data_IF_671010770723
#
_entry.id   IF_671010770723
#
_cell.length_a   1.000
_cell.length_b   1.000
_cell.length_c   1.000
_cell.angle_alpha   90.00
_cell.angle_beta   90.00
_cell.angle_gamma   90.00
#
_symmetry.space_group_name_H-M   'P 1'
#
loop_
_entity.id
_entity.type
_entity.pdbx_description
1 polymer ?
#
# COMPACT_ATOMS: atom_id res chain seq x y z
N UNK A 1 72.25 16.15 10.27
CA UNK A 1 71.74 15.17 12.32
C UNK A 1 70.13 15.21 11.65
N UNK A 2 69.69 14.57 11.36
CA UNK A 2 69.57 12.76 11.82
C UNK A 2 68.24 12.88 12.51
N UNK A 3 67.08 12.14 12.24
CA UNK A 3 66.38 11.38 12.51
C UNK A 3 65.40 11.60 13.50
N UNK A 4 63.79 11.44 13.98
CA UNK A 4 63.12 10.23 13.47
C UNK A 4 61.44 10.77 13.55
N UNK A 5 60.97 9.73 12.46
CA UNK A 5 59.52 9.68 12.39
C UNK A 5 59.08 8.48 13.28
N UNK A 6 58.15 9.30 13.67
CA UNK A 6 57.17 8.03 15.14
C UNK A 6 56.16 8.05 14.18
N UNK A 7 56.21 6.66 13.18
CA UNK A 7 54.44 6.50 12.56
C UNK A 7 53.38 6.26 13.78
N UNK A 8 52.11 6.18 14.59
CA UNK A 8 51.42 5.87 15.60
C UNK A 8 50.17 5.32 14.70
N UNK A 9 50.38 4.17 14.74
CA UNK A 9 49.49 2.99 14.17
C UNK A 9 47.97 3.30 15.28
N UNK A 10 47.07 4.03 14.33
CA UNK A 10 45.66 4.30 15.38
C UNK A 10 45.35 2.46 15.01
N UNK A 11 45.13 1.87 16.45
CA UNK A 11 43.97 0.86 16.42
C UNK A 11 42.76 1.12 15.96
N UNK A 12 41.88 0.93 15.25
CA UNK A 12 40.58 1.27 14.53
C UNK A 12 40.06 0.08 15.85
N UNK A 13 39.27 0.47 16.70
CA UNK A 13 38.54 -0.41 17.24
C UNK A 13 37.11 -0.20 16.56
N UNK A 14 36.92 -1.33 16.26
CA UNK A 14 35.23 -1.82 15.13
C UNK A 14 34.74 -1.61 16.27
N UNK A 15 33.48 -0.99 16.58
CA UNK A 15 32.81 -1.24 17.20
C UNK A 15 31.77 -2.18 16.53
N UNK A 16 31.29 -3.46 17.35
CA UNK A 16 30.56 -4.23 16.65
C UNK A 16 28.98 -3.67 17.02
N UNK A 17 28.07 -2.83 15.98
CA UNK A 17 26.76 -2.68 16.74
C UNK A 17 26.08 -4.32 16.95
N UNK A 18 25.99 -4.29 17.81
CA UNK A 18 25.10 -5.34 18.37
C UNK A 18 23.70 -4.90 18.49
N UNK A 19 23.03 -5.35 17.36
CA UNK A 19 21.36 -4.86 16.25
C UNK A 19 21.08 -6.15 17.82
N UNK A 20 20.71 -5.80 19.25
CA UNK A 20 19.83 -6.42 19.85
C UNK A 20 18.73 -5.57 20.13
N UNK A 21 17.47 -5.84 18.93
CA UNK A 21 16.85 -4.42 18.66
C UNK A 21 15.84 -4.67 20.49
N UNK A 22 15.94 -3.29 20.93
CA UNK A 22 15.28 -3.15 22.72
C UNK A 22 13.86 -4.04 22.66
N UNK A 23 13.85 -4.86 23.65
CA UNK A 23 12.52 -5.63 23.87
C UNK A 23 12.40 -4.93 24.87
N UNK A 24 10.88 -4.99 24.47
CA UNK A 24 9.93 -3.88 25.97
C UNK A 24 9.51 -5.01 26.96
N UNK A 25 9.66 -4.14 28.11
CA UNK A 25 8.91 -4.83 29.32
C UNK A 25 7.33 -4.66 29.63
N UNK A 26 7.01 -5.70 30.59
CA UNK A 26 5.92 -5.72 30.55
C UNK A 26 4.49 -4.38 30.74
N UNK A 27 5.38 -3.15 31.38
CA UNK A 27 4.65 -2.35 31.23
C UNK A 27 4.34 -1.64 30.07
N UNK A 28 5.61 -1.74 29.32
CA UNK A 28 5.68 -1.00 27.73
C UNK A 28 4.79 -1.86 26.81
N UNK A 29 4.92 -3.19 26.68
CA UNK A 29 4.23 -3.87 26.11
C UNK A 29 2.22 -3.81 26.44
N UNK A 30 2.14 -3.76 27.40
CA UNK A 30 0.58 -3.35 27.79
C UNK A 30 0.23 -1.77 27.48
N UNK A 31 1.02 -0.58 27.70
CA UNK A 31 1.30 0.49 26.55
C UNK A 31 0.92 0.57 25.53
N UNK A 32 1.75 -0.14 24.89
CA UNK A 32 1.38 -0.38 23.38
C UNK A 32 0.28 -0.58 22.77
N UNK A 33 0.25 -2.10 23.38
CA UNK A 33 -1.01 -2.52 22.93
C UNK A 33 -2.69 -1.46 23.19
N UNK A 34 -2.58 -0.73 24.39
CA UNK A 34 -3.30 0.14 25.06
C UNK A 34 -3.54 1.04 23.84
N UNK A 35 -2.49 1.40 23.42
CA UNK A 35 -2.10 2.33 22.23
C UNK A 35 -3.15 1.70 21.09
N UNK A 36 -2.11 0.95 20.66
CA UNK A 36 -2.67 0.66 19.70
C UNK A 36 -4.55 0.26 19.46
N UNK A 37 -4.55 -0.09 20.53
CA UNK A 37 -6.28 -0.61 20.83
C UNK A 37 -7.33 0.71 20.39
N UNK A 38 -6.63 2.23 21.67
CA UNK A 38 -7.18 3.63 21.39
C UNK A 38 -7.22 3.79 19.68
N UNK A 39 -5.88 3.45 18.51
CA UNK A 39 -5.97 4.07 17.78
C UNK A 39 -6.80 2.87 16.98
N UNK A 40 -7.10 1.95 16.80
CA UNK A 40 -8.20 1.42 15.90
C UNK A 40 -9.68 1.58 16.29
N UNK A 41 -10.02 2.09 17.61
CA UNK A 41 -11.48 2.48 17.43
C UNK A 41 -12.03 3.66 17.04
N UNK A 42 -10.65 4.50 16.42
CA UNK A 42 -10.86 5.86 15.92
C UNK A 42 -11.57 5.24 14.11
N UNK A 43 -11.42 4.31 13.92
CA UNK A 43 -11.86 3.21 12.41
C UNK A 43 -10.87 4.06 11.56
N UNK A 44 -11.57 3.49 10.29
CA UNK A 44 -10.30 3.97 9.12
C UNK A 44 -9.82 5.47 9.10
N UNK A 45 -8.10 5.12 8.41
CA UNK A 45 -7.47 6.09 8.55
C UNK A 45 -6.76 6.33 7.16
N UNK A 46 -7.90 6.75 6.39
CA UNK A 46 -8.13 6.95 5.25
C UNK A 46 -6.88 8.72 4.65
N UNK A 47 -6.17 8.52 3.93
CA UNK A 47 -5.38 9.61 4.03
C UNK A 47 -6.29 10.97 3.66
N UNK A 48 -6.20 12.28 4.43
CA UNK A 48 -6.50 13.41 4.25
C UNK A 48 -7.98 13.49 5.23
N UNK A 49 -8.40 12.31 5.70
CA UNK A 49 -9.52 12.38 6.79
C UNK A 49 -9.22 12.63 8.14
N UNK A 50 -9.78 13.15 8.94
CA UNK A 50 -10.14 13.42 10.05
C UNK A 50 -9.23 12.43 11.16
N UNK A 51 -9.45 11.14 11.27
CA UNK A 51 -8.97 10.33 11.57
C UNK A 51 -7.56 9.89 11.47
N UNK A 52 -7.05 10.20 10.15
CA UNK A 52 -5.58 10.36 10.37
C UNK A 52 -4.99 11.50 10.38
N UNK A 53 -5.59 12.88 10.30
CA UNK A 53 -5.01 13.86 10.98
C UNK A 53 -5.00 14.02 12.43
N UNK A 54 -6.02 13.82 13.43
CA UNK A 54 -5.89 13.06 14.42
C UNK A 54 -4.70 12.59 15.08
N UNK A 55 -4.34 11.27 14.26
CA UNK A 55 -3.05 10.64 14.59
C UNK A 55 -2.12 11.00 14.39
N UNK A 56 -1.65 12.11 13.08
CA UNK A 56 -0.33 12.61 13.28
C UNK A 56 -0.17 13.66 14.38
N UNK A 57 -1.36 14.35 14.64
CA UNK A 57 -1.38 15.21 15.52
C UNK A 57 -0.74 14.51 16.88
N UNK A 58 -1.62 13.78 17.28
CA UNK A 58 -1.37 12.73 18.72
C UNK A 58 0.21 11.80 18.65
N UNK A 59 1.38 11.59 17.51
CA UNK A 59 2.16 11.28 17.50
C UNK A 59 2.95 12.37 17.20
N UNK A 60 3.15 13.76 17.00
CA UNK A 60 3.63 14.18 16.85
C UNK A 60 3.83 14.93 18.33
N UNK A 61 2.56 15.24 18.74
CA UNK A 61 2.80 15.75 20.54
C UNK A 61 3.37 15.18 21.30
N UNK A 62 3.38 13.55 20.99
CA UNK A 62 3.95 12.30 21.78
C UNK A 62 5.39 12.49 21.11
N UNK A 63 5.67 12.93 20.53
CA UNK A 63 7.24 13.10 20.41
C UNK A 63 7.88 14.28 20.53
N UNK A 64 7.34 15.52 20.53
CA UNK A 64 7.33 16.21 21.47
C UNK A 64 7.26 15.71 22.74
N UNK A 65 6.66 16.09 23.77
CA UNK A 65 6.48 15.38 24.86
C UNK A 65 7.40 14.43 25.42
N UNK A 66 8.33 14.09 24.64
CA UNK A 66 10.15 12.62 24.41
C UNK A 66 10.54 13.54 24.14
N UNK A 67 10.75 14.71 24.20
CA UNK A 67 12.33 16.03 23.95
C UNK A 67 12.44 15.87 22.28
N UNK A 68 11.79 15.20 21.44
CA UNK A 68 12.27 16.06 20.18
C UNK A 68 11.31 17.38 19.36
N UNK A 69 12.40 17.60 18.75
CA UNK A 69 11.82 18.64 17.38
C UNK A 69 11.39 17.90 16.74
N UNK A 70 9.57 18.52 16.57
CA UNK A 70 9.03 17.69 15.01
C UNK A 70 8.54 18.64 14.19
N UNK A 71 8.67 18.60 12.67
CA UNK A 71 8.12 19.04 12.09
C UNK A 71 6.99 17.80 11.09
N UNK A 72 6.00 18.72 10.81
CA UNK A 72 4.75 17.91 10.16
C UNK A 72 4.62 18.94 8.59
N UNK A 73 4.78 17.78 7.81
CA UNK A 73 5.00 18.28 6.13
C UNK A 73 3.29 18.48 5.61
N UNK A 74 3.27 19.13 5.19
CA UNK A 74 1.56 19.07 4.45
C UNK A 74 1.87 19.33 3.43
N UNK A 75 1.25 18.40 2.44
CA UNK A 75 1.16 18.05 1.26
C UNK A 75 -0.64 18.59 0.31
N UNK A 76 -0.73 18.69 -0.19
CA UNK A 76 -1.91 18.62 -1.06
C UNK A 76 -1.96 17.46 -2.06
N UNK A 77 -2.77 16.92 -2.17
CA UNK A 77 -3.20 16.21 -3.28
C UNK A 77 -4.82 15.69 -3.58
N UNK A 78 -4.57 15.55 -5.32
CA UNK A 78 -6.08 15.28 -6.09
C UNK A 78 -5.93 13.94 -6.24
N UNK A 79 -7.32 13.42 -5.67
CA UNK A 79 -7.28 12.11 -5.29
C UNK A 79 -8.91 12.24 -5.84
N UNK A 80 -9.29 10.93 -6.26
CA UNK A 80 -10.43 10.48 -6.30
C UNK A 80 -11.12 9.71 -4.81
N UNK A 81 -11.95 10.16 -4.28
CA UNK A 81 -12.65 9.64 -3.10
C UNK A 81 -14.41 9.14 -3.26
N UNK A 82 -14.05 7.69 -3.77
CA UNK A 82 -15.79 6.95 -4.18
C UNK A 82 -16.41 6.89 -2.74
N UNK A 83 -17.61 7.76 -3.32
CA UNK A 83 -18.70 7.36 -2.04
C UNK A 83 -19.59 6.87 -2.43
N UNK A 84 -19.51 6.07 -3.67
CA UNK A 84 -20.44 4.65 -3.59
C UNK A 84 -19.91 3.86 -4.75
N UNK A 85 -20.03 2.46 -4.76
CA UNK A 85 -19.66 1.68 -5.69
C UNK A 85 -21.22 0.73 -5.79
N UNK A 86 -20.79 0.12 -7.44
CA UNK A 86 -21.68 -0.69 -7.65
C UNK A 86 -21.52 -1.49 -8.67
N UNK A 87 -22.06 -2.86 -9.08
CA UNK A 87 -21.61 -3.20 -10.60
C UNK A 87 -22.53 -4.17 -10.91
N UNK A 88 -23.13 -4.57 -12.01
CA UNK A 88 -23.69 -4.89 -12.94
C UNK A 88 -23.78 -5.43 -14.11
N UNK A 89 -24.14 -6.43 -14.84
CA UNK A 89 -24.02 -7.25 -15.93
C UNK A 89 -25.20 -7.47 -16.72
N UNK A 90 -25.23 -6.44 -17.72
CA UNK A 90 -26.08 -6.78 -18.82
C UNK A 90 -26.04 -7.99 -19.76
N UNK A 91 -26.97 -9.33 -19.42
CA UNK A 91 -26.75 -10.26 -19.77
C UNK A 91 -27.03 -10.20 -21.53
N UNK A 92 -26.80 -11.20 -21.86
CA UNK A 92 -27.36 -11.65 -23.66
C UNK A 92 -28.56 -12.26 -23.92
N UNK A 93 -29.41 -11.87 -23.08
CA UNK A 93 -30.85 -11.99 -23.12
C UNK A 93 -31.19 -10.74 -22.69
N UNK A 94 -30.82 -9.53 -22.58
CA UNK A 94 -31.12 -8.09 -22.14
C UNK A 94 -31.76 -8.03 -20.79
N UNK A 95 -31.29 -8.90 -19.98
CA UNK A 95 -31.57 -8.96 -18.57
C UNK A 95 -30.50 -8.34 -17.97
N UNK A 96 -30.77 -7.56 -16.79
CA UNK A 96 -29.27 -6.60 -15.91
C UNK A 96 -29.60 -7.21 -14.38
N UNK A 97 -28.61 -7.77 -14.22
CA UNK A 97 -28.33 -7.98 -12.60
C UNK A 97 -27.27 -7.26 -11.70
N UNK A 98 -27.77 -7.00 -10.84
CA UNK A 98 -27.19 -6.40 -9.56
C UNK A 98 -25.83 -7.31 -9.43
N UNK A 99 -24.32 -7.64 -9.24
CA UNK A 99 -23.34 -8.18 -8.71
C UNK A 99 -22.92 -7.57 -6.99
N UNK A 100 -22.97 -8.46 -6.00
CA UNK A 100 -23.09 -8.13 -4.77
C UNK A 100 -20.89 -8.09 -4.78
N UNK A 101 -21.37 -6.41 -4.19
CA UNK A 101 -19.66 -5.58 -4.72
C UNK A 101 -19.32 -5.36 -3.20
N UNK A 102 -18.59 -5.29 -2.54
CA UNK A 102 -17.77 -5.53 -0.97
C UNK A 102 -17.34 -4.12 -1.18
N UNK A 103 -16.45 -3.18 -2.56
CA UNK A 103 -16.06 -1.84 -2.19
C UNK A 103 -15.55 -1.59 -3.73
N UNK A 104 -14.85 -0.66 -3.94
CA UNK A 104 -13.52 -0.21 -4.85
C UNK A 104 -12.21 -0.64 -4.37
N UNK A 105 -11.58 -0.64 -5.47
CA UNK A 105 -9.85 -1.27 -5.14
C UNK A 105 -9.03 0.03 -5.01
N UNK A 106 -8.53 0.15 -3.95
CA UNK A 106 -7.90 1.04 -3.01
C UNK A 106 -6.79 1.58 -4.56
N UNK A 107 -6.44 3.17 -4.62
CA UNK A 107 -6.23 3.89 -5.72
C UNK A 107 -6.91 3.70 -7.34
N UNK A 108 -7.95 3.23 -7.48
CA UNK A 108 -9.05 3.41 -8.36
C UNK A 108 -9.14 4.18 -9.06
N UNK A 109 -9.54 4.44 -10.58
CA UNK A 109 -9.25 5.73 -11.03
C UNK A 109 -11.31 6.13 -11.18
N UNK A 110 -11.17 7.35 -11.24
CA UNK A 110 -12.85 7.79 -11.57
C UNK A 110 -13.40 7.52 -12.72
N UNK A 111 -14.52 6.57 -12.26
CA UNK A 111 -15.79 6.08 -13.38
C UNK A 111 -16.60 6.69 -13.82
N UNK A 112 -16.42 8.80 -13.20
CA UNK A 112 -16.98 9.22 -13.79
C UNK A 112 -18.85 9.30 -13.21
N UNK A 113 -19.46 10.27 -13.67
CA UNK A 113 -21.45 10.11 -13.04
C UNK A 113 -21.68 8.92 -13.59
N UNK A 114 -21.08 9.01 -15.09
CA UNK A 114 -22.21 8.01 -15.57
C UNK A 114 -21.51 5.99 -15.87
N UNK A 115 -20.46 6.30 -15.25
CA UNK A 115 -19.86 4.79 -14.65
C UNK A 115 -19.11 4.81 -16.35
N UNK A 116 -18.36 3.34 -16.13
CA UNK A 116 -17.96 2.92 -17.13
C UNK A 116 -18.99 1.48 -17.59
N UNK A 117 -19.23 1.55 -18.93
CA UNK A 117 -19.91 -0.15 -19.13
C UNK A 117 -18.49 -0.55 -20.30
N UNK A 118 -18.58 -1.33 -20.64
CA UNK A 118 -17.97 -2.36 -21.23
C UNK A 118 -18.27 -4.02 -21.59
N UNK A 119 -18.07 -4.35 -22.53
CA UNK A 119 -17.71 -5.97 -23.11
C UNK A 119 -16.97 -6.66 -21.32
N UNK A 120 -17.72 -7.88 -20.85
CA UNK A 120 -16.73 -8.33 -20.00
C UNK A 120 -16.37 -9.29 -21.08
N UNK A 121 -14.78 -9.39 -20.28
CA UNK A 121 -13.84 -10.89 -20.78
C UNK A 121 -13.33 -11.27 -19.30
N UNK A 122 -13.46 -12.39 -19.45
CA UNK A 122 -12.95 -13.61 -18.07
C UNK A 122 -11.23 -14.12 -18.75
N UNK A 123 -10.23 -13.24 -17.78
CA UNK A 123 -9.01 -13.66 -17.84
C UNK A 123 -8.23 -14.57 -17.44
N UNK A 124 -8.97 -15.39 -16.82
CA UNK A 124 -8.50 -16.51 -15.93
C UNK A 124 -8.41 -16.34 -14.21
N UNK A 125 -7.57 -16.77 -13.24
CA UNK A 125 -7.39 -17.15 -12.33
C UNK A 125 -6.00 -16.90 -12.13
N UNK A 126 -5.48 -15.23 -11.16
CA UNK A 126 -3.97 -14.67 -11.23
C UNK A 126 -3.30 -15.81 -10.49
N UNK A 127 -2.27 -16.10 -10.64
CA UNK A 127 -1.29 -16.62 -10.16
C UNK A 127 0.14 -16.31 -9.47
N UNK A 128 0.70 -16.55 -8.41
CA UNK A 128 2.32 -16.23 -7.96
C UNK A 128 2.93 -17.26 -8.36
N UNK A 129 4.03 -17.43 -8.88
CA UNK A 129 5.11 -18.58 -8.50
C UNK A 129 5.23 -18.63 -6.93
N UNK A 130 6.31 -19.87 -6.60
CA UNK A 130 6.04 -20.43 -5.60
C UNK A 130 7.31 -19.84 -4.59
N UNK A 131 7.98 -18.76 -4.61
CA UNK A 131 9.15 -17.91 -4.59
C UNK A 131 7.92 -16.37 -4.36
N UNK A 132 6.76 -16.63 -4.33
CA UNK A 132 5.66 -15.82 -4.12
C UNK A 132 5.63 -14.59 -5.26
N UNK A 133 6.57 -14.34 -5.96
CA UNK A 133 6.21 -13.14 -7.23
C UNK A 133 5.46 -13.33 -7.81
N UNK A 134 4.44 -12.16 -8.52
CA UNK A 134 3.80 -12.25 -9.65
C UNK A 134 3.78 -13.11 -10.71
N UNK A 135 3.21 -14.26 -10.89
CA UNK A 135 3.00 -14.65 -12.37
C UNK A 135 1.85 -13.72 -13.34
N UNK A 136 2.55 -13.03 -14.23
CA UNK A 136 1.75 -12.25 -15.21
C UNK A 136 1.05 -13.17 -16.67
N UNK A 137 2.18 -13.88 -16.69
CA UNK A 137 1.15 -15.05 -17.62
C UNK A 137 0.47 -15.83 -17.36
N UNK A 138 -0.12 -15.40 -16.28
CA UNK A 138 -1.66 -16.69 -15.28
C UNK A 138 -2.88 -16.41 -16.22
N UNK A 139 -2.79 -15.00 -16.60
CA UNK A 139 -4.12 -14.27 -17.35
C UNK A 139 -4.22 -14.06 -18.74
N UNK A 140 -5.27 -14.40 -19.02
CA UNK A 140 -5.14 -14.43 -20.40
C UNK A 140 -5.02 -13.27 -21.28
N UNK A 141 -4.11 -12.43 -21.23
CA UNK A 141 -4.08 -10.74 -22.05
C UNK A 141 -3.83 -10.52 -23.32
N UNK A 142 -3.56 -11.63 -23.99
CA UNK A 142 -3.10 -11.74 -25.76
C UNK A 142 -4.79 -11.55 -25.96
N UNK A 143 -5.08 -10.78 -27.15
CA UNK A 143 -6.37 -10.49 -28.14
C UNK A 143 -7.07 -10.02 -27.00
N UNK A 144 -6.91 -8.60 -26.10
CA UNK A 144 -8.13 -7.79 -25.78
C UNK A 144 -8.31 -7.04 -27.02
N UNK A 145 -9.58 -6.60 -26.78
CA UNK A 145 -10.09 -5.73 -27.87
C UNK A 145 -9.72 -4.33 -27.93
N UNK A 146 -9.59 -3.89 -29.20
CA UNK A 146 -8.84 -2.69 -29.60
C UNK A 146 -9.85 -1.74 -28.40
N UNK A 147 -11.11 -1.85 -28.67
CA UNK A 147 -12.35 -0.92 -27.86
C UNK A 147 -12.56 -0.97 -26.74
N UNK A 148 -11.77 -1.19 -25.83
CA UNK A 148 -11.72 -1.87 -24.51
C UNK A 148 -12.58 -2.95 -24.33
N UNK A 149 -11.91 -2.88 -22.72
CA UNK A 149 -12.92 -4.03 -22.22
C UNK A 149 -12.99 -4.36 -20.78
N UNK A 150 -14.14 -4.56 -20.11
CA UNK A 150 -13.79 -4.67 -18.51
C UNK A 150 -13.01 -6.30 -18.28
N UNK A 151 -11.84 -6.73 -17.42
CA UNK A 151 -11.61 -7.75 -17.48
C UNK A 151 -11.85 -8.75 -15.84
N UNK A 152 -12.29 -9.39 -16.17
CA UNK A 152 -12.70 -10.40 -14.66
C UNK A 152 -11.63 -11.47 -14.66
N UNK A 153 -11.06 -11.42 -13.43
CA UNK A 153 -10.13 -12.74 -13.16
C UNK A 153 -10.31 -12.79 -11.73
N UNK A 154 -10.17 -14.00 -11.14
CA UNK A 154 -9.83 -14.94 -10.23
C UNK A 154 -8.97 -14.15 -9.22
N UNK A 155 -8.91 -13.34 -8.15
CA UNK A 155 -7.68 -13.14 -7.66
C UNK A 155 -7.80 -14.10 -5.82
N UNK A 156 -6.49 -14.85 -5.23
CA UNK A 156 -7.00 -15.64 -4.71
C UNK A 156 -6.06 -14.67 -3.11
N UNK A 157 -7.86 -14.31 -2.90
CA UNK A 157 -8.13 -13.45 -1.65
C UNK A 157 -6.79 -13.08 -0.83
N UNK A 158 -6.85 -11.63 -0.56
CA UNK A 158 -6.23 -10.48 0.23
C UNK A 158 -5.36 -10.54 1.58
N UNK A 159 -4.41 -11.38 1.82
CA UNK A 159 -3.76 -11.52 2.70
C UNK A 159 -2.54 -11.14 2.48
N UNK A 160 -1.79 -10.59 1.63
CA UNK A 160 -0.48 -10.32 0.93
C UNK A 160 -0.45 -8.80 1.35
N UNK A 161 0.80 -7.96 1.91
CA UNK A 161 0.64 -6.87 2.24
C UNK A 161 1.05 -5.86 0.90
N UNK A 162 -0.21 -5.05 0.56
CA UNK A 162 -0.16 -4.13 -0.61
C UNK A 162 0.58 -2.78 -0.38
N UNK A 163 1.40 -2.78 0.27
CA UNK A 163 2.53 -2.10 0.12
C UNK A 163 3.62 -2.52 -0.18
N UNK A 164 3.83 -3.63 -0.66
CA UNK A 164 5.04 -3.85 -1.45
C UNK A 164 4.91 -3.24 -3.05
N UNK A 165 6.18 -3.02 -3.25
CA UNK A 165 6.96 -2.28 -4.13
C UNK A 165 6.26 -2.92 -5.71
N UNK A 166 5.89 -4.39 -5.73
CA UNK A 166 5.93 -4.66 -7.41
C UNK A 166 4.26 -5.09 -7.36
N UNK A 167 3.99 -4.67 -6.23
CA UNK A 167 2.20 -4.27 -6.89
C UNK A 167 1.91 -3.53 -8.41
N UNK A 168 1.92 -3.42 -9.69
CA UNK A 168 1.73 -2.63 -10.76
C UNK A 168 -0.14 -2.72 -10.82
N UNK A 169 -0.39 -1.60 -11.60
CA UNK A 169 -1.83 -1.89 -11.86
C UNK A 169 -1.56 -2.40 -13.35
N UNK A 170 -2.53 -4.17 -13.29
CA UNK A 170 -2.10 -4.76 -14.93
C UNK A 170 -2.69 -3.96 -16.13
N UNK A 171 -1.75 -4.00 -17.03
CA UNK A 171 -2.20 -3.19 -18.25
C UNK A 171 -1.71 -2.19 -18.58
N UNK A 172 -0.80 -1.09 -17.53
CA UNK A 172 0.02 -0.08 -17.52
C UNK A 172 1.73 -0.18 -17.46
N UNK A 173 1.95 0.23 -18.87
CA UNK A 173 3.49 0.08 -19.48
C UNK A 173 3.87 1.42 -18.96
N UNK A 174 4.75 0.65 -17.63
CA UNK A 174 5.83 2.14 -17.50
C UNK A 174 7.14 2.41 -17.74
N UNK A 175 6.69 2.87 -19.21
CA UNK A 175 8.45 2.85 -19.81
C UNK A 175 8.75 3.81 -18.90
N UNK A 176 9.80 3.42 -18.17
CA UNK A 176 11.24 4.09 -17.55
C UNK A 176 12.03 4.20 -18.29
N UNK A 177 11.60 5.53 -19.16
CA UNK A 177 12.81 6.62 -19.62
C UNK A 177 14.06 6.72 -18.86
N UNK A 178 15.15 5.71 -18.78
CA UNK A 178 15.72 5.74 -18.40
C UNK A 178 16.87 7.10 -19.59
#
# INVERSE_FOLDING_TARGET
>A
MLQFILLSCVAGTAFASSSSSPSLDQPAQQLLHDRLYQTNLRGPRWTGNENQNTLTTVVATSLEIAGLTVETLNYTLYRWDPRWWSLSLKLTDGTTRGLPTTGYWPYSGDSGLQGVSAPLLDVGSYALFPNQTANINSLELTNLPTTGSILFFDSPSPTLNYSEPHYGVLGCVLTSSS
#
